data_IF_970217356205
#
_entry.id   IF_970217356205
#
_cell.length_a   1.000
_cell.length_b   1.000
_cell.length_c   1.000
_cell.angle_alpha   90.00
_cell.angle_beta   90.00
_cell.angle_gamma   90.00
#
_symmetry.space_group_name_H-M   'P 1'
#
loop_
_entity.id
_entity.type
_entity.pdbx_description
1 polymer ?
#
# COMPACT_ATOMS: atom_id res chain seq x y z
N UNK A 1 -11.86 19.03 -2.57
CA UNK A 1 -10.87 18.90 -3.79
C UNK A 1 -9.71 19.46 -3.77
N UNK A 2 -9.72 20.69 -3.15
CA UNK A 2 -8.52 21.78 -3.59
C UNK A 2 -7.31 20.88 -2.98
N UNK A 3 -7.52 20.45 -1.53
CA UNK A 3 -6.13 19.41 -0.96
C UNK A 3 -5.96 18.01 -1.52
N UNK A 4 -6.78 17.77 -2.57
CA UNK A 4 -6.09 16.34 -3.44
C UNK A 4 -5.08 16.56 -4.11
N UNK A 5 -5.85 18.18 -4.89
CA UNK A 5 -4.92 18.71 -5.88
C UNK A 5 -3.43 19.05 -6.05
N UNK A 6 -3.64 19.58 -4.07
CA UNK A 6 -2.25 20.04 -3.81
C UNK A 6 -1.35 18.89 -3.63
N UNK A 7 -2.28 17.76 -3.09
CA UNK A 7 -1.12 16.51 -2.43
C UNK A 7 -0.62 15.85 -3.44
N UNK A 8 -1.52 15.54 -5.00
CA UNK A 8 -1.29 15.22 -5.84
C UNK A 8 -0.09 15.60 -6.94
N UNK A 9 -0.09 17.12 -6.99
CA UNK A 9 1.07 18.43 -7.56
C UNK A 9 2.10 17.93 -6.43
N UNK A 10 2.45 18.49 -5.19
CA UNK A 10 3.41 17.72 -4.31
C UNK A 10 3.98 16.55 -4.58
N UNK A 11 3.37 15.44 -4.68
CA UNK A 11 3.43 14.12 -5.27
C UNK A 11 3.86 14.12 -6.63
N UNK A 12 3.57 14.78 -7.51
CA UNK A 12 4.34 14.61 -8.94
C UNK A 12 5.78 15.54 -8.85
N UNK A 13 5.62 16.43 -8.34
CA UNK A 13 7.08 17.11 -8.01
C UNK A 13 7.95 15.76 -7.53
N UNK A 14 7.68 15.42 -6.55
CA UNK A 14 8.46 14.26 -5.47
C UNK A 14 8.71 13.28 -6.61
N UNK A 15 7.94 12.83 -7.45
CA UNK A 15 8.42 12.06 -8.90
C UNK A 15 8.89 12.30 -9.68
N UNK A 16 9.27 13.32 -10.09
CA UNK A 16 9.96 14.22 -10.79
C UNK A 16 11.32 14.42 -10.30
N UNK A 17 11.66 14.68 -8.59
CA UNK A 17 13.22 15.66 -8.33
C UNK A 17 13.88 14.20 -8.02
N UNK A 18 15.25 14.71 -7.60
CA UNK A 18 16.23 13.58 -7.21
C UNK A 18 16.45 12.55 -8.25
N UNK A 19 16.60 12.35 -9.23
CA UNK A 19 16.98 11.59 -10.33
C UNK A 19 18.06 10.34 -9.77
N UNK A 20 17.90 9.07 -9.71
CA UNK A 20 18.60 8.50 -9.45
C UNK A 20 19.00 8.09 -7.80
N UNK A 21 18.36 8.64 -6.96
CA UNK A 21 18.18 8.40 -5.77
C UNK A 21 16.91 7.22 -5.31
N UNK A 22 17.22 6.71 -4.15
CA UNK A 22 16.05 5.80 -3.99
C UNK A 22 15.08 7.49 -3.13
N UNK A 23 13.59 6.44 -3.01
CA UNK A 23 12.41 7.37 -2.67
C UNK A 23 11.63 6.78 -2.10
N UNK A 24 11.91 7.50 -0.76
CA UNK A 24 10.57 7.17 0.17
C UNK A 24 9.17 8.27 0.29
N UNK A 25 7.86 8.15 0.19
CA UNK A 25 7.17 9.03 0.14
C UNK A 25 5.91 8.04 0.83
N UNK A 26 5.08 9.13 1.76
CA UNK A 26 3.80 9.15 2.25
C UNK A 26 2.84 10.03 2.42
N UNK A 27 1.82 9.80 1.55
CA UNK A 27 1.26 10.74 0.86
C UNK A 27 -0.41 10.29 1.46
N UNK A 28 -1.03 11.30 2.88
CA UNK A 28 -2.27 10.62 3.34
C UNK A 28 -3.16 11.77 3.21
N UNK A 29 -4.12 11.20 2.38
CA UNK A 29 -6.01 11.82 1.73
C UNK A 29 -6.55 11.98 2.91
N UNK A 30 -6.60 12.88 3.99
CA UNK A 30 -7.62 12.52 5.43
C UNK A 30 -8.68 13.00 4.72
N UNK A 31 -8.95 13.96 4.46
CA UNK A 31 -10.33 14.95 4.03
C UNK A 31 -10.93 14.25 3.02
N UNK A 32 -11.07 13.59 2.19
CA UNK A 32 -11.41 13.34 0.85
C UNK A 32 -12.45 12.58 1.10
N UNK A 33 -12.99 11.94 1.97
CA UNK A 33 -13.98 11.08 2.31
C UNK A 33 -14.37 11.01 3.54
N UNK A 34 -13.82 11.98 4.50
CA UNK A 34 -13.85 11.57 6.00
C UNK A 34 -15.17 11.78 6.19
N UNK A 35 -15.91 12.79 5.89
CA UNK A 35 -16.95 13.04 6.21
C UNK A 35 -18.36 12.03 5.50
N UNK A 36 -18.36 12.32 4.27
CA UNK A 36 -18.95 11.98 3.29
C UNK A 36 -18.21 11.12 2.41
N UNK A 37 -18.59 9.99 1.16
CA UNK A 37 -17.97 9.46 0.85
C UNK A 37 -18.45 9.78 -0.93
N UNK A 38 -19.48 10.85 -1.15
CA UNK A 38 -19.54 11.35 -2.12
C UNK A 38 -18.06 11.51 -3.06
N UNK A 39 -17.64 12.35 -2.81
CA UNK A 39 -16.31 12.78 -2.78
C UNK A 39 -15.81 11.79 -3.27
N UNK A 40 -15.56 10.72 -3.45
CA UNK A 40 -14.74 10.09 -4.28
C UNK A 40 -15.50 10.17 -5.75
N UNK A 41 -16.27 10.01 -5.52
CA UNK A 41 -16.54 9.68 -6.81
C UNK A 41 -16.35 11.22 -7.57
N UNK A 42 -16.43 12.14 -6.99
CA UNK A 42 -15.93 13.61 -7.41
C UNK A 42 -14.43 13.59 -7.92
N UNK A 43 -13.61 12.75 -7.23
CA UNK A 43 -12.41 12.41 -7.30
C UNK A 43 -11.62 11.25 -7.70
N UNK A 44 -12.65 10.25 -8.63
CA UNK A 44 -12.26 9.41 -9.29
C UNK A 44 -11.35 9.23 -10.62
N UNK A 45 -11.90 10.43 -11.64
CA UNK A 45 -11.23 11.02 -12.73
C UNK A 45 -9.95 11.70 -12.35
N UNK A 46 -9.78 12.39 -11.14
CA UNK A 46 -8.26 13.51 -10.72
C UNK A 46 -7.85 12.29 -10.34
N UNK A 47 -8.04 11.10 -9.61
CA UNK A 47 -6.77 9.94 -9.09
C UNK A 47 -6.36 9.06 -10.36
N UNK A 48 -7.40 8.71 -11.23
CA UNK A 48 -7.10 7.91 -12.75
C UNK A 48 -6.25 9.00 -13.28
N UNK A 49 -6.44 10.18 -13.83
CA UNK A 49 -5.89 11.05 -14.57
C UNK A 49 -4.48 10.87 -14.04
N UNK A 50 -4.18 11.07 -12.68
CA UNK A 50 -2.65 11.19 -11.89
C UNK A 50 -1.97 9.63 -12.23
N UNK A 51 -2.51 8.92 -11.87
CA UNK A 51 -2.04 7.46 -11.64
C UNK A 51 -1.47 7.09 -13.32
N UNK A 52 -2.09 7.34 -14.37
CA UNK A 52 -2.03 7.69 -15.56
C UNK A 52 -1.01 8.07 -16.55
N UNK A 53 -1.47 9.55 -16.12
CA UNK A 53 0.26 10.22 -16.49
C UNK A 53 1.25 9.92 -15.71
N UNK A 54 1.49 9.39 -14.73
CA UNK A 54 2.37 8.70 -13.75
C UNK A 54 2.87 7.22 -14.50
N UNK A 55 2.37 6.31 -15.19
CA UNK A 55 2.27 5.09 -14.73
C UNK A 55 3.22 4.48 -15.48
N UNK A 56 4.24 5.09 -16.15
CA UNK A 56 5.78 4.58 -15.69
C UNK A 56 6.89 4.89 -14.64
N UNK A 57 6.49 5.97 -13.86
CA UNK A 57 7.57 6.31 -12.80
C UNK A 57 6.54 4.97 -11.42
N UNK A 58 5.20 4.79 -11.37
CA UNK A 58 4.43 3.96 -10.44
C UNK A 58 4.99 2.30 -10.95
N UNK A 59 5.49 2.33 -11.95
CA UNK A 59 5.81 0.62 -12.78
C UNK A 59 6.97 0.18 -12.27
N UNK A 60 7.97 1.22 -11.91
CA UNK A 60 8.92 1.04 -11.59
C UNK A 60 10.03 0.69 -10.32
N UNK A 61 8.37 1.07 -9.09
CA UNK A 61 8.59 1.19 -8.15
C UNK A 61 7.47 0.31 -7.05
N UNK A 62 7.49 0.30 -5.84
CA UNK A 62 6.47 -0.80 -5.04
C UNK A 62 5.63 0.59 -4.49
N UNK A 63 4.03 0.49 -5.00
CA UNK A 63 3.37 1.17 -4.24
C UNK A 63 2.27 1.28 -3.78
N UNK A 64 2.02 1.32 -2.80
CA UNK A 64 0.96 0.90 -1.45
C UNK A 64 -0.29 1.71 -1.64
N UNK A 65 -1.59 1.70 -2.31
CA UNK A 65 -2.53 2.60 -1.83
C UNK A 65 -3.53 1.66 -0.69
N UNK A 66 -3.85 2.32 0.13
CA UNK A 66 -4.61 1.46 1.03
C UNK A 66 -5.34 2.72 2.19
N UNK A 67 -6.81 2.12 2.66
CA UNK A 67 -7.19 2.75 3.95
C UNK A 67 -7.14 1.78 5.21
N UNK A 68 -7.03 2.74 6.43
CA UNK A 68 -6.93 2.15 7.32
C UNK A 68 -8.18 1.69 8.12
N UNK A 69 -9.72 2.40 7.55
CA UNK A 69 -11.14 1.93 7.58
C UNK A 69 -12.09 2.47 6.59
N UNK A 70 -12.77 1.53 6.09
CA UNK A 70 -13.88 2.29 5.40
C UNK A 70 -15.01 3.59 6.48
N UNK A 71 -15.64 3.69 5.66
CA UNK A 71 -16.70 5.37 6.22
C UNK A 71 -16.88 4.69 7.98
N UNK A 72 -16.16 5.89 8.66
CA UNK A 72 -16.68 5.82 10.27
C UNK A 72 -17.18 6.86 10.08
N UNK A 73 -17.35 7.76 9.55
CA UNK A 73 -18.49 9.13 10.29
C UNK A 73 -19.22 9.23 8.89
N UNK A 74 -20.29 9.99 9.16
CA UNK A 74 -20.82 10.80 8.09
C UNK A 74 -22.34 10.16 8.07
N UNK A 75 -23.23 9.95 7.04
CA UNK A 75 -24.64 9.04 7.01
C UNK A 75 -24.40 7.69 6.74
N UNK A 76 -23.07 7.43 6.21
CA UNK A 76 -22.93 5.95 5.57
C UNK A 76 -22.99 5.30 7.01
N UNK A 77 -22.15 5.99 7.66
CA UNK A 77 -21.10 4.86 8.93
C UNK A 77 -22.33 4.49 9.93
N UNK A 78 -24.15 5.52 9.80
CA UNK A 78 -24.96 5.33 10.64
C UNK A 78 -26.06 3.82 9.97
N UNK A 79 -25.47 3.70 8.51
CA UNK A 79 -26.17 2.73 8.32
C UNK A 79 -25.79 0.87 8.82
N UNK A 80 -26.67 0.09 8.86
CA UNK A 80 -26.08 -1.36 9.28
C UNK A 80 -24.98 -1.38 8.49
N UNK A 81 -24.78 -1.34 7.22
CA UNK A 81 -23.49 -1.83 6.63
C UNK A 81 -21.88 -1.03 6.53
N UNK A 82 -22.41 0.36 7.26
CA UNK A 82 -21.68 1.39 7.78
C UNK A 82 -21.10 0.53 9.10
N UNK A 83 -21.26 0.07 10.01
CA UNK A 83 -20.41 -0.42 10.92
C UNK A 83 -19.72 -1.27 10.51
N UNK A 84 -20.21 -2.68 9.69
CA UNK A 84 -19.24 -3.16 8.92
C UNK A 84 -18.12 -2.78 8.49
N UNK A 85 -18.56 -1.69 7.68
CA UNK A 85 -17.22 -1.06 6.63
C UNK A 85 -16.62 -0.12 7.96
N UNK A 86 -16.85 0.31 8.67
CA UNK A 86 -15.93 0.95 9.53
C UNK A 86 -14.50 -0.07 10.50
N UNK A 87 -14.86 -1.37 10.15
CA UNK A 87 -13.58 -2.26 10.32
C UNK A 87 -12.94 -2.76 8.92
N UNK A 88 -13.42 -2.25 7.73
CA UNK A 88 -13.04 -2.82 7.09
C UNK A 88 -11.80 -2.10 6.05
N UNK A 89 -10.29 -2.04 6.42
CA UNK A 89 -9.59 -1.57 5.97
C UNK A 89 -9.43 -2.11 4.31
N UNK A 90 -8.59 -1.44 3.77
CA UNK A 90 -8.48 -1.50 2.32
C UNK A 90 -6.91 -1.54 2.14
N UNK A 91 -6.02 -2.80 1.65
CA UNK A 91 -4.62 -2.97 0.84
C UNK A 91 -4.65 -2.72 -0.77
N UNK A 92 -3.95 -2.15 -1.66
CA UNK A 92 -3.45 -2.65 -2.57
C UNK A 92 -2.14 -2.25 -3.19
N UNK A 93 -1.23 -3.12 -3.59
CA UNK A 93 0.00 -3.12 -3.88
C UNK A 93 0.40 -3.44 -5.30
N UNK A 94 1.21 -2.25 -6.13
CA UNK A 94 1.46 -2.38 -7.07
C UNK A 94 2.98 -2.76 -6.92
N UNK A 95 3.11 -4.02 -7.54
CA UNK A 95 4.26 -4.39 -7.80
C UNK A 95 4.91 -3.66 -9.00
N UNK A 96 6.78 -3.72 -9.25
CA UNK A 96 7.24 -2.85 -10.16
C UNK A 96 7.31 -3.66 -11.27
N UNK A 97 6.53 -3.31 -12.55
CA UNK A 97 6.95 -4.28 -13.70
C UNK A 97 8.03 -5.53 -13.67
N UNK A 98 9.00 -5.08 -13.49
CA UNK A 98 10.18 -6.21 -13.80
C UNK A 98 10.36 -6.76 -12.48
N UNK A 99 9.28 -7.26 -11.60
CA UNK A 99 9.42 -8.20 -10.88
C UNK A 99 7.93 -9.07 -10.31
N UNK A 100 6.90 -8.76 -11.71
CA UNK A 100 5.80 -8.92 -11.65
C UNK A 100 5.71 -10.75 -12.08
N UNK A 101 6.74 -11.22 -12.89
CA UNK A 101 7.15 -12.36 -12.96
C UNK A 101 7.73 -13.42 -11.91
N UNK A 102 8.32 -12.35 -11.18
CA UNK A 102 9.20 -13.26 -10.25
C UNK A 102 8.66 -14.20 -8.96
N UNK A 103 9.60 -14.70 -8.18
CA UNK A 103 9.00 -15.50 -7.20
C UNK A 103 7.93 -14.90 -6.22
N UNK A 104 8.77 -13.73 -5.83
CA UNK A 104 7.92 -12.99 -4.71
C UNK A 104 6.44 -12.35 -5.42
N UNK A 105 6.55 -12.13 -5.97
CA UNK A 105 4.94 -11.71 -6.50
C UNK A 105 3.96 -12.86 -6.63
N UNK A 106 4.41 -13.95 -6.49
CA UNK A 106 3.49 -15.25 -6.34
C UNK A 106 3.25 -15.30 -5.15
N UNK A 107 4.33 -15.26 -4.08
CA UNK A 107 4.33 -15.13 -2.90
C UNK A 107 3.36 -14.30 -1.90
N UNK A 108 3.41 -12.64 -2.80
CA UNK A 108 2.78 -11.75 -2.38
C UNK A 108 0.70 -12.08 -2.81
N UNK A 109 0.68 -12.50 -3.72
CA UNK A 109 -1.08 -13.10 -4.11
C UNK A 109 -0.83 -13.85 -3.09
N UNK A 110 0.01 -15.41 -2.52
CA UNK A 110 -0.69 -16.40 -1.42
C UNK A 110 -0.81 -15.33 -0.38
N UNK A 111 0.03 -14.75 0.39
CA UNK A 111 -0.04 -13.72 1.11
C UNK A 111 -1.20 -13.04 1.13
N UNK A 112 -1.62 -12.65 0.43
CA UNK A 112 -2.95 -11.62 0.32
C UNK A 112 -4.31 -12.04 0.59
N UNK A 113 -4.31 -13.34 0.41
CA UNK A 113 -5.61 -14.14 1.35
C UNK A 113 -5.40 -14.43 3.10
N UNK A 114 -4.29 -14.20 3.60
CA UNK A 114 -4.53 -13.73 4.73
C UNK A 114 -4.89 -12.38 5.47
N UNK A 115 -4.47 -13.04 6.86
CA UNK A 115 -5.26 -11.70 7.78
C UNK A 115 -3.52 -10.69 8.14
N UNK A 116 -3.45 -9.72 7.60
CA UNK A 116 -2.75 -8.49 7.67
C UNK A 116 -2.77 -7.58 8.97
N UNK A 117 -1.75 -7.51 9.32
CA UNK A 117 -1.52 -6.27 10.39
C UNK A 117 -0.35 -4.74 9.76
N UNK A 118 -0.68 -4.03 10.43
CA UNK A 118 0.50 -3.16 10.28
C UNK A 118 1.76 -3.22 10.19
N UNK A 119 1.85 -4.15 11.29
CA UNK A 119 3.29 -4.68 11.38
C UNK A 119 4.01 -5.39 10.41
N UNK A 120 3.14 -6.04 9.96
CA UNK A 120 3.25 -6.77 8.48
C UNK A 120 3.86 -5.53 7.66
N UNK A 121 3.11 -4.24 7.13
CA UNK A 121 3.62 -3.55 6.15
C UNK A 121 5.15 -2.93 6.89
N UNK A 122 5.15 -2.72 7.78
CA UNK A 122 6.27 -2.65 7.86
C UNK A 122 7.35 -3.23 8.12
N UNK A 123 7.46 -4.62 8.49
CA UNK A 123 8.21 -5.73 8.16
C UNK A 123 8.62 -5.86 6.64
N UNK A 124 7.48 -5.57 5.74
CA UNK A 124 7.59 -5.60 4.38
C UNK A 124 8.40 -3.99 4.22
N UNK A 125 8.20 -3.15 4.28
CA UNK A 125 9.01 -1.94 4.29
C UNK A 125 10.77 -2.01 4.57
N UNK A 126 11.15 -2.83 5.78
CA UNK A 126 11.91 -2.51 5.89
C UNK A 126 12.78 -4.52 4.96
N UNK A 127 11.86 -5.50 4.60
CA UNK A 127 12.84 -6.24 3.57
C UNK A 127 12.96 -5.39 2.14
N UNK A 128 11.71 -4.64 1.83
CA UNK A 128 12.21 -4.33 0.47
C UNK A 128 13.76 -3.12 0.46
N UNK A 129 13.87 -2.44 1.78
CA UNK A 129 14.94 -1.63 1.19
C UNK A 129 16.35 -2.24 1.91
N UNK A 130 16.29 -3.60 2.95
CA UNK A 130 17.82 -3.73 3.29
C UNK A 130 17.90 -5.21 2.87
N UNK A 131 16.73 -6.46 3.15
CA UNK A 131 17.16 -7.53 2.69
C UNK A 131 16.74 -8.18 1.09
N UNK A 132 15.96 -7.67 0.81
CA UNK A 132 15.90 -8.07 -0.65
C UNK A 132 16.86 -7.55 -1.75
N UNK A 133 16.98 -6.43 -1.58
CA UNK A 133 18.24 -5.79 -2.86
C UNK A 133 19.47 -7.03 -2.83
N UNK A 134 20.14 -7.78 -1.65
CA UNK A 134 20.76 -8.11 -2.11
C UNK A 134 20.63 -10.08 -2.28
N UNK A 135 19.49 -9.95 -2.64
CA UNK A 135 18.53 -11.54 -3.54
C UNK A 135 18.41 -11.25 -5.34
N UNK A 136 18.41 -9.82 -5.10
CA UNK A 136 17.99 -9.22 -5.99
C UNK A 136 16.59 -9.26 -6.27
N UNK A 137 15.50 -9.48 -5.18
CA UNK A 137 13.94 -9.78 -5.03
C UNK A 137 13.59 -11.26 -4.86
N UNK A 138 14.36 -11.69 -5.17
CA UNK A 138 14.33 -13.80 -5.56
C UNK A 138 14.12 -14.47 -4.11
N UNK A 139 14.07 -13.82 -2.66
CA UNK A 139 14.31 -14.52 -1.72
C UNK A 139 13.08 -14.28 -0.98
N UNK A 140 12.35 -15.68 -1.16
CA UNK A 140 10.82 -15.60 -0.70
C UNK A 140 10.71 -16.41 0.83
N UNK A 141 12.04 -17.09 1.30
CA UNK A 141 12.06 -17.95 2.12
C UNK A 141 11.80 -17.08 3.32
N UNK A 142 10.71 -17.72 4.52
CA UNK A 142 10.49 -17.37 5.66
C UNK A 142 12.00 -16.27 6.31
N UNK A 143 11.97 -15.19 7.06
CA UNK A 143 12.72 -14.57 7.67
C UNK A 143 11.82 -14.17 8.99
N UNK A 144 12.81 -14.44 10.10
CA UNK A 144 12.77 -14.02 11.55
C UNK A 144 13.21 -12.37 11.54
N UNK A 145 12.44 -11.41 11.40
CA UNK A 145 12.52 -9.96 11.77
C UNK A 145 13.01 -9.92 13.42
N UNK A 146 14.38 -9.12 13.67
CA UNK A 146 14.73 -9.26 14.85
C UNK A 146 14.38 -7.98 15.47
N UNK A 147 14.17 -7.47 16.64
CA UNK A 147 13.27 -6.34 18.07
C UNK A 147 14.35 -5.57 17.36
N UNK A 148 13.58 -4.25 17.11
CA UNK A 148 11.79 -3.78 16.96
C UNK A 148 11.01 -3.77 15.86
N UNK A 149 11.05 -5.28 15.06
CA UNK A 149 10.81 -5.10 13.70
C UNK A 149 9.71 -6.49 14.34
N UNK A 150 8.67 -6.06 13.86
CA UNK A 150 7.35 -6.83 14.11
C UNK A 150 6.39 -7.43 13.13
N UNK A 151 5.85 -8.55 12.86
CA UNK A 151 5.08 -8.98 11.65
C UNK A 151 6.22 -9.51 10.70
N UNK A 152 5.63 -10.35 9.36
CA UNK A 152 6.05 -10.60 8.63
C UNK A 152 6.10 -9.87 7.29
N UNK A 153 7.27 -9.62 6.48
CA UNK A 153 7.05 -9.31 5.10
C UNK A 153 6.41 -10.12 4.85
N UNK A 154 5.35 -9.36 3.17
CA UNK A 154 4.84 -9.96 2.52
C UNK A 154 5.27 -10.65 1.97
N UNK A 155 6.51 -9.99 1.04
CA UNK A 155 7.01 -10.85 0.09
C UNK A 155 7.98 -11.78 0.47
N UNK A 156 7.69 -13.02 1.72
CA UNK A 156 8.20 -14.05 1.96
C UNK A 156 7.20 -14.67 2.60
N UNK A 157 7.06 -15.64 2.83
CA UNK A 157 6.07 -17.04 3.39
C UNK A 157 6.30 -16.63 4.82
N UNK A 158 5.37 -16.27 5.33
CA UNK A 158 4.95 -16.46 6.46
C UNK A 158 5.54 -17.96 7.35
N UNK A 159 5.91 -17.24 8.82
CA UNK A 159 6.16 -18.27 9.72
C UNK A 159 5.10 -19.80 9.51
N UNK A 160 5.59 -20.52 9.58
CA UNK A 160 4.60 -22.04 9.58
C UNK A 160 3.99 -22.48 11.06
N UNK A 161 2.93 -22.95 10.90
CA UNK A 161 2.25 -23.21 11.81
C UNK A 161 1.70 -22.32 12.94
N UNK A 162 1.28 -20.72 12.53
CA UNK A 162 1.05 -19.62 13.64
C UNK A 162 -0.61 -19.17 12.27
N UNK A 163 -1.49 -19.32 12.87
CA UNK A 163 -2.60 -19.35 12.37
C UNK A 163 -2.64 -17.38 12.31
N UNK A 164 -3.22 -16.93 11.19
CA UNK A 164 -3.18 -15.78 10.49
C UNK A 164 -4.81 -15.47 10.28
N UNK A 165 -5.73 -15.93 11.29
CA UNK A 165 -7.15 -16.17 11.22
C UNK A 165 -8.00 -14.75 11.48
#
# INVERSE_FOLDING_TARGET
MRTLHHILDYLSLFLNSYKGQPKFSLSWISELSHADSRYLYAADHVLYSFFLENQEKFGQRFCLLFGDHGPRLGKEARRKHGMIESRNPFLYIMVPKRLRNAALHKQLEVNSEELLTFHDLHATFIDILRFQPASNFTDTKYRKFTSPIRGSSLLRRFEAGKPRN
#
